data_IF_681095623647
#
_entry.id   IF_681095623647
#
_cell.length_a   1.000
_cell.length_b   1.000
_cell.length_c   1.000
_cell.angle_alpha   90.00
_cell.angle_beta   90.00
_cell.angle_gamma   90.00
#
_symmetry.space_group_name_H-M   'P 1'
#
loop_
_entity.id
_entity.type
_entity.pdbx_description
1 polymer ?
#
# COMPACT_ATOMS: atom_id res chain seq x y z
N UNK A 1 47.30 -16.07 14.62
CA UNK A 1 46.67 -16.80 14.88
C UNK A 1 46.60 -16.53 16.62
N UNK A 2 45.61 -15.98 17.16
CA UNK A 2 44.71 -17.35 17.89
C UNK A 2 43.09 -17.48 17.29
N UNK A 3 42.75 -17.99 17.70
CA UNK A 3 41.05 -18.68 17.05
C UNK A 3 39.63 -18.38 17.77
N UNK A 4 38.77 -18.20 17.07
CA UNK A 4 37.78 -18.58 16.84
C UNK A 4 36.80 -18.31 18.41
N UNK A 5 35.73 -17.63 17.74
CA UNK A 5 34.50 -17.59 18.09
C UNK A 5 32.93 -17.66 17.18
N UNK A 6 32.68 -19.15 16.94
CA UNK A 6 31.66 -19.33 16.41
C UNK A 6 30.38 -19.17 17.35
N UNK A 7 29.37 -18.06 16.25
CA UNK A 7 27.64 -18.84 16.90
C UNK A 7 27.09 -17.17 16.79
N UNK A 8 26.44 -16.70 16.19
CA UNK A 8 24.77 -16.38 16.30
C UNK A 8 24.43 -15.23 16.84
N UNK A 9 24.65 -13.86 16.26
CA UNK A 9 23.13 -13.06 16.37
C UNK A 9 22.40 -12.32 15.02
N UNK A 10 21.53 -12.78 14.72
CA UNK A 10 20.44 -12.49 14.00
C UNK A 10 19.94 -11.14 14.25
N UNK A 11 21.69 -9.79 13.39
CA UNK A 11 21.15 -8.74 14.32
C UNK A 11 19.96 -7.97 13.36
N UNK A 12 19.30 -7.62 14.24
CA UNK A 12 17.80 -6.58 13.54
C UNK A 12 18.62 -5.32 12.75
N UNK A 13 18.36 -5.49 10.90
CA UNK A 13 18.85 -4.44 10.31
C UNK A 13 18.59 -3.63 10.56
N UNK A 14 19.79 -2.38 10.77
CA UNK A 14 19.26 -1.13 11.66
C UNK A 14 19.16 -0.38 10.67
N UNK A 15 18.19 -0.06 10.19
CA UNK A 15 17.44 0.55 9.37
C UNK A 15 17.98 2.30 8.89
N UNK A 16 18.64 2.84 8.48
CA UNK A 16 19.24 4.20 8.74
C UNK A 16 17.69 5.30 8.43
N UNK A 17 17.79 6.22 8.83
CA UNK A 17 16.53 6.92 8.64
C UNK A 17 16.53 7.13 7.19
N UNK A 18 17.32 7.68 6.77
CA UNK A 18 17.30 7.99 5.11
C UNK A 18 16.68 6.11 3.79
N UNK A 19 17.10 4.94 4.84
CA UNK A 19 16.79 4.16 4.43
C UNK A 19 14.81 3.53 4.43
N UNK A 20 15.03 3.88 5.81
CA UNK A 20 13.75 3.96 6.49
C UNK A 20 12.33 5.30 5.23
N UNK A 21 13.45 6.16 4.93
CA UNK A 21 12.15 7.22 4.51
C UNK A 21 12.43 6.71 2.83
N UNK A 22 12.84 6.42 2.00
CA UNK A 22 13.22 5.46 1.15
C UNK A 22 12.15 4.49 0.63
N UNK A 23 11.86 3.78 1.94
CA UNK A 23 11.21 2.59 2.12
C UNK A 23 9.95 3.28 2.03
N UNK A 24 9.36 4.57 2.70
CA UNK A 24 8.20 4.89 3.05
C UNK A 24 7.46 5.49 1.95
N UNK A 25 8.47 6.28 1.27
CA UNK A 25 8.17 6.76 -0.06
C UNK A 25 7.66 5.53 -1.33
N UNK A 26 8.58 4.58 -1.65
CA UNK A 26 8.47 3.30 -2.22
C UNK A 26 7.13 2.69 -1.91
N UNK A 27 6.60 2.57 -0.46
CA UNK A 27 5.34 1.93 0.01
C UNK A 27 3.94 2.86 -0.85
N UNK A 28 4.15 4.21 -0.64
CA UNK A 28 3.61 5.65 -0.89
C UNK A 28 2.86 5.46 -2.55
N UNK A 29 4.10 4.98 -3.38
CA UNK A 29 4.27 4.97 -4.71
C UNK A 29 2.93 3.89 -5.05
N UNK A 30 3.62 2.30 -4.14
CA UNK A 30 2.88 1.26 -4.41
C UNK A 30 1.64 1.37 -4.00
N UNK A 31 0.98 1.65 -2.62
CA UNK A 31 -0.43 1.99 -2.19
C UNK A 31 -0.74 3.36 -3.28
N UNK A 32 -0.19 4.38 -3.96
CA UNK A 32 -1.13 5.04 -5.42
C UNK A 32 -1.29 4.40 -6.63
N UNK A 33 -0.30 3.53 -6.92
CA UNK A 33 -0.64 2.34 -7.79
C UNK A 33 -1.88 1.41 -8.09
N UNK A 34 -1.76 0.65 -6.62
CA UNK A 34 -3.24 0.57 -6.33
C UNK A 34 -4.51 0.86 -6.50
N UNK A 35 -4.40 2.01 -5.84
CA UNK A 35 -5.41 2.94 -5.85
C UNK A 35 -6.07 3.25 -7.33
N UNK A 36 -5.00 3.76 -8.03
CA UNK A 36 -5.13 3.80 -9.25
C UNK A 36 -5.55 2.56 -10.33
N UNK A 37 -5.33 1.63 -10.08
CA UNK A 37 -5.60 -0.02 -10.54
C UNK A 37 -7.35 0.12 -10.04
N UNK A 38 -7.56 -0.13 -8.81
CA UNK A 38 -9.06 -0.01 -8.24
C UNK A 38 -9.87 0.69 -9.10
N UNK A 39 -9.42 2.05 -9.15
CA UNK A 39 -10.13 3.24 -9.44
C UNK A 39 -10.88 2.56 -10.62
N UNK A 40 -9.46 2.18 -11.65
CA UNK A 40 -9.80 1.34 -13.19
C UNK A 40 -10.61 0.56 -13.30
N UNK A 41 -10.64 -0.78 -12.24
CA UNK A 41 -11.67 -1.62 -12.23
C UNK A 41 -12.89 -1.32 -11.86
N UNK A 42 -13.42 -0.39 -10.66
CA UNK A 42 -14.78 0.04 -10.71
C UNK A 42 -15.03 1.07 -11.67
N UNK A 43 -14.36 1.59 -12.34
CA UNK A 43 -14.86 2.49 -13.13
C UNK A 43 -16.28 2.24 -14.49
N UNK A 44 -16.30 0.90 -14.82
CA UNK A 44 -17.14 0.57 -15.54
C UNK A 44 -18.93 1.13 -14.96
N UNK A 45 -18.98 0.14 -13.25
CA UNK A 45 -20.05 0.32 -12.46
C UNK A 45 -20.06 1.76 -12.24
N UNK A 46 -19.11 2.93 -11.99
CA UNK A 46 -19.51 4.12 -11.49
C UNK A 46 -20.15 5.08 -13.19
N UNK A 47 -19.61 4.71 -14.05
CA UNK A 47 -20.40 5.16 -14.96
C UNK A 47 -21.47 4.82 -15.77
N UNK A 48 -22.00 3.49 -15.14
CA UNK A 48 -23.29 3.11 -15.48
C UNK A 48 -24.96 3.29 -14.33
N UNK A 49 -23.76 4.64 -13.41
CA UNK A 49 -24.55 4.86 -12.01
C UNK A 49 -24.77 3.00 -11.23
N UNK A 50 -23.74 2.47 -11.45
CA UNK A 50 -23.80 1.08 -10.10
C UNK A 50 -22.94 1.37 -8.85
N UNK A 51 -23.02 0.68 -7.90
CA UNK A 51 -22.42 0.44 -6.75
C UNK A 51 -21.36 -0.88 -7.11
N UNK A 52 -20.14 -0.61 -7.42
CA UNK A 52 -19.20 -1.44 -7.89
C UNK A 52 -19.47 -3.17 -6.93
N UNK A 53 -19.14 -4.10 -6.85
CA UNK A 53 -19.41 -5.07 -5.81
C UNK A 53 -18.31 -5.43 -5.16
N UNK A 54 -18.64 -5.40 -3.91
CA UNK A 54 -17.85 -5.67 -2.80
C UNK A 54 -17.71 -4.24 -1.81
N UNK A 55 -18.55 -3.00 -2.20
CA UNK A 55 -18.06 -1.38 -2.04
C UNK A 55 -19.83 -1.32 -1.92
N UNK A 56 -20.44 -2.01 -1.44
CA UNK A 56 -22.07 -1.89 -0.90
C UNK A 56 -21.87 -1.52 0.90
N UNK A 57 -21.08 -1.43 1.18
CA UNK A 57 -20.79 -0.56 2.35
C UNK A 57 -20.87 1.00 2.84
N UNK A 58 -20.22 1.21 1.87
CA UNK A 58 -19.85 2.99 1.19
C UNK A 58 -21.26 3.22 0.26
N UNK A 59 -21.56 4.61 0.57
CA UNK A 59 -22.60 5.31 -0.54
C UNK A 59 -21.66 5.70 -1.61
N UNK A 60 -22.40 5.86 -2.92
CA UNK A 60 -22.11 6.22 -4.20
C UNK A 60 -21.28 7.44 -4.02
N UNK A 61 -21.66 8.21 -3.01
CA UNK A 61 -21.11 9.78 -3.46
C UNK A 61 -19.63 9.65 -2.37
N UNK A 62 -19.43 8.77 -2.02
CA UNK A 62 -18.01 7.74 -0.93
C UNK A 62 -17.13 7.45 -2.46
N UNK A 63 -17.72 6.35 -2.99
CA UNK A 63 -17.01 5.57 -4.18
C UNK A 63 -16.45 6.55 -5.28
N UNK A 64 -17.71 7.49 -5.51
CA UNK A 64 -17.26 8.48 -6.29
C UNK A 64 -16.15 9.56 -6.04
N UNK A 65 -16.17 10.09 -4.75
CA UNK A 65 -15.53 10.74 -4.18
C UNK A 65 -13.65 10.16 -3.73
N UNK A 66 -13.68 8.81 -3.95
CA UNK A 66 -12.31 8.53 -3.49
C UNK A 66 -12.01 8.41 -2.15
N UNK A 67 -13.26 8.81 -1.23
CA UNK A 67 -13.08 8.72 0.65
C UNK A 67 -12.90 7.48 0.40
N UNK A 68 -12.90 6.67 0.25
CA UNK A 68 -12.74 4.82 0.65
C UNK A 68 -11.35 4.70 0.40
N UNK A 69 -10.46 5.59 0.00
CA UNK A 69 -8.91 5.23 -0.38
C UNK A 69 -8.48 5.79 0.92
N UNK A 70 -8.80 6.97 1.40
CA UNK A 70 -7.94 7.49 3.14
C UNK A 70 -8.03 6.70 4.34
#
# INVERSE_FOLDING_TARGET
>A
MPALVTSAVHLPTLVTEQEWRELQELRRERAAREADREAVRIRAHLDADEIPPGYEVYTREQISSGEWLA
#
